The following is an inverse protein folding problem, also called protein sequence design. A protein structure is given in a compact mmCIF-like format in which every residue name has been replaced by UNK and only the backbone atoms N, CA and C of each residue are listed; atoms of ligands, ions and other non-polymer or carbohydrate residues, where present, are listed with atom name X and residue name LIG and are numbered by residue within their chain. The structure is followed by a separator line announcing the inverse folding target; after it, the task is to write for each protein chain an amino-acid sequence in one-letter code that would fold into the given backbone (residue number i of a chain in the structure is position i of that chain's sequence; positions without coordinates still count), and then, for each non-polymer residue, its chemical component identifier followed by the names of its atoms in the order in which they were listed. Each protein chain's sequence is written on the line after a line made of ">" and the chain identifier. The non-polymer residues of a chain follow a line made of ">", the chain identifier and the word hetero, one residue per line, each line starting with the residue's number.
data_IF_159371398386
#
_entry.id   IF_159371398386
#
_cell.length_a   1.000
_cell.length_b   1.000
_cell.length_c   1.000
_cell.angle_alpha   90.00
_cell.angle_beta   90.00
_cell.angle_gamma   90.00
#
_symmetry.space_group_name_H-M   'P 1'
#
loop_
_entity.id
_entity.type
_entity.pdbx_description
1 polymer ?
#
# COMPACT_ATOMS: atom_id res chain seq x y z
N UNK A 1 -82.92 22.54 83.52
CA UNK A 1 -81.56 21.83 83.64
C UNK A 1 -81.78 20.52 82.67
N UNK A 2 -82.68 20.76 81.70
CA UNK A 2 -82.74 19.85 80.64
C UNK A 2 -81.90 20.04 79.25
N UNK A 3 -81.05 21.05 79.01
CA UNK A 3 -80.87 20.95 77.27
C UNK A 3 -79.34 20.99 78.01
N UNK A 4 -78.41 20.63 78.94
CA UNK A 4 -77.15 20.12 78.76
C UNK A 4 -76.80 18.47 78.40
N UNK A 5 -78.32 17.51 78.67
CA UNK A 5 -78.25 16.20 78.63
C UNK A 5 -78.24 15.99 76.91
N UNK A 6 -79.20 16.66 76.37
CA UNK A 6 -79.09 16.99 74.84
C UNK A 6 -77.98 16.90 73.88
N UNK A 7 -77.55 18.59 74.05
CA UNK A 7 -76.42 19.08 73.79
C UNK A 7 -74.77 17.97 74.06
N UNK A 8 -74.93 17.15 75.63
CA UNK A 8 -74.00 16.00 75.75
C UNK A 8 -74.41 14.81 74.27
N UNK A 9 -75.77 14.77 74.32
CA UNK A 9 -75.88 13.05 73.57
C UNK A 9 -75.76 14.06 71.97
N UNK A 10 -75.79 15.12 71.51
CA UNK A 10 -75.66 15.66 70.25
C UNK A 10 -73.88 15.69 69.77
N UNK A 11 -73.38 16.20 70.93
CA UNK A 11 -71.76 16.13 70.86
C UNK A 11 -71.56 14.51 70.48
N UNK A 12 -71.85 13.87 71.55
CA UNK A 12 -71.11 12.21 71.46
C UNK A 12 -71.88 11.50 70.03
N UNK A 13 -72.91 11.94 69.27
CA UNK A 13 -73.34 11.46 67.97
C UNK A 13 -72.51 12.01 67.13
N UNK A 14 -72.07 13.40 67.08
CA UNK A 14 -70.90 14.10 66.21
C UNK A 14 -70.07 13.60 66.26
N UNK A 15 -68.99 13.35 67.68
CA UNK A 15 -67.86 12.92 67.94
C UNK A 15 -67.70 11.39 67.24
N UNK A 16 -68.85 10.36 67.37
CA UNK A 16 -69.12 9.09 66.68
C UNK A 16 -68.92 9.05 65.32
N UNK A 17 -69.78 10.07 64.38
CA UNK A 17 -69.70 10.97 63.28
C UNK A 17 -67.94 10.91 62.79
N UNK A 18 -67.44 11.95 63.50
CA UNK A 18 -66.49 12.19 63.23
C UNK A 18 -65.45 10.68 62.97
N UNK A 19 -65.02 10.38 64.56
CA UNK A 19 -64.50 9.09 64.46
C UNK A 19 -64.85 7.89 63.18
N UNK A 20 -65.91 7.73 62.62
CA UNK A 20 -66.33 6.74 61.46
C UNK A 20 -65.91 7.31 59.83
N UNK A 21 -65.63 9.05 60.12
CA UNK A 21 -65.03 9.59 59.02
C UNK A 21 -63.43 9.67 59.36
N UNK A 22 -62.74 9.68 59.97
CA UNK A 22 -61.74 9.71 60.37
C UNK A 22 -61.16 8.43 60.27
N UNK A 23 -61.61 7.00 60.85
CA UNK A 23 -61.08 5.47 60.54
C UNK A 23 -61.67 5.45 58.70
N UNK A 24 -62.76 6.18 57.98
CA UNK A 24 -62.61 6.03 57.03
C UNK A 24 -61.64 6.61 55.62
N UNK A 25 -61.08 7.82 56.33
CA UNK A 25 -60.25 8.12 55.91
C UNK A 25 -58.72 8.00 56.14
N UNK A 26 -58.47 7.35 57.28
CA UNK A 26 -57.46 6.28 57.62
C UNK A 26 -56.95 5.04 56.39
N UNK A 27 -58.01 4.33 56.52
CA UNK A 27 -58.26 3.12 55.61
C UNK A 27 -57.91 3.65 54.30
N UNK A 28 -58.63 4.80 53.83
CA UNK A 28 -58.22 4.64 52.33
C UNK A 28 -57.34 5.14 52.22
N UNK A 29 -56.44 6.74 53.03
CA UNK A 29 -55.26 6.77 52.93
C UNK A 29 -54.37 5.69 53.12
N UNK A 30 -54.70 4.49 53.64
CA UNK A 30 -53.50 3.14 53.93
C UNK A 30 -53.72 2.71 52.48
N UNK A 31 -55.17 1.96 51.99
CA UNK A 31 -54.87 1.60 50.62
C UNK A 31 -54.47 2.06 49.96
N UNK A 32 -54.64 3.67 49.48
CA UNK A 32 -53.83 4.57 48.17
C UNK A 32 -52.18 3.98 48.81
N UNK A 33 -51.80 4.13 50.18
CA UNK A 33 -50.29 3.88 50.47
C UNK A 33 -49.71 2.40 49.67
N UNK A 34 -50.79 1.85 49.78
CA UNK A 34 -50.41 0.22 49.84
C UNK A 34 -50.09 -0.60 47.90
N UNK A 35 -51.41 0.75 47.17
CA UNK A 35 -51.41 1.09 45.81
C UNK A 35 -49.58 1.53 45.38
N UNK A 36 -49.82 2.46 45.81
CA UNK A 36 -48.45 3.65 45.40
C UNK A 36 -47.24 2.86 45.39
N UNK A 37 -46.95 1.65 46.84
CA UNK A 37 -45.75 1.57 46.95
C UNK A 37 -45.82 -0.25 46.20
N UNK A 38 -46.91 -0.62 45.92
CA UNK A 38 -47.39 -2.00 45.12
C UNK A 38 -46.84 -1.41 43.47
N UNK A 39 -47.12 -0.22 42.80
CA UNK A 39 -46.66 0.15 41.68
C UNK A 39 -45.79 0.94 41.45
N UNK A 40 -44.28 1.09 42.78
CA UNK A 40 -43.08 1.67 42.59
C UNK A 40 -42.39 0.27 42.94
N UNK A 41 -42.98 -0.76 43.34
CA UNK A 41 -42.40 -2.18 43.12
C UNK A 41 -42.73 -2.83 41.99
N UNK A 42 -43.44 -2.54 40.97
CA UNK A 42 -43.40 -3.36 39.97
C UNK A 42 -42.99 -1.97 38.42
N UNK A 43 -42.83 -1.07 38.38
CA UNK A 43 -42.11 0.17 38.15
C UNK A 43 -40.47 -0.30 38.25
N UNK A 44 -40.08 -0.65 39.53
CA UNK A 44 -38.37 -1.13 39.98
C UNK A 44 -38.35 -2.50 39.83
N UNK A 45 -39.34 -3.27 39.65
CA UNK A 45 -39.20 -4.53 38.75
C UNK A 45 -38.38 -4.77 37.13
N UNK A 46 -39.35 -4.03 36.89
CA UNK A 46 -39.50 -3.85 35.14
C UNK A 46 -37.91 -3.06 35.03
N UNK A 47 -37.49 -1.79 35.90
CA UNK A 47 -36.99 -1.70 35.26
C UNK A 47 -35.65 -2.31 35.48
N UNK A 48 -35.29 -2.81 36.58
CA UNK A 48 -34.08 -3.80 37.07
C UNK A 48 -33.94 -5.02 35.64
N UNK A 49 -35.54 -5.59 35.30
CA UNK A 49 -35.30 -6.40 34.46
C UNK A 49 -34.88 -5.52 32.78
N UNK A 50 -35.16 -4.24 32.31
CA UNK A 50 -34.47 -4.09 31.15
C UNK A 50 -33.17 -3.64 31.79
N UNK A 51 -32.52 -3.21 32.88
CA UNK A 51 -31.14 -3.00 33.11
C UNK A 51 -30.28 -4.21 32.84
N UNK A 52 -30.42 -5.64 33.66
CA UNK A 52 -30.64 -6.63 33.18
C UNK A 52 -30.34 -7.42 31.82
N UNK A 53 -31.50 -7.31 31.87
CA UNK A 53 -31.35 -7.65 29.70
C UNK A 53 -30.45 -6.60 28.71
N UNK A 54 -30.32 -5.39 28.82
CA UNK A 54 -29.01 -4.47 28.52
C UNK A 54 -27.56 -5.03 29.20
N UNK A 55 -27.59 -5.19 30.37
CA UNK A 55 -26.38 -5.83 30.43
C UNK A 55 -25.65 -7.00 30.24
N UNK A 56 -26.73 -7.71 29.68
CA UNK A 56 -26.94 -9.19 29.39
C UNK A 56 -26.14 -9.65 28.26
N UNK A 57 -26.84 -8.15 26.83
CA UNK A 57 -27.10 -8.50 25.67
C UNK A 57 -25.59 -6.96 25.61
N UNK A 58 -25.14 -5.88 26.64
CA UNK A 58 -23.90 -5.95 26.36
C UNK A 58 -22.61 -6.57 26.73
N UNK A 59 -22.88 -7.73 27.69
CA UNK A 59 -21.95 -8.67 28.30
C UNK A 59 -21.76 -9.70 26.45
N UNK A 60 -22.51 -9.89 25.97
CA UNK A 60 -22.44 -10.85 24.91
C UNK A 60 -22.41 -9.90 23.49
N UNK A 61 -22.48 -8.73 23.58
CA UNK A 61 -21.50 -7.70 22.03
C UNK A 61 -19.93 -7.98 22.42
N UNK A 62 -19.93 -7.40 24.15
CA UNK A 62 -18.57 -7.36 24.35
C UNK A 62 -17.17 -8.92 23.88
N UNK A 63 -18.23 -9.71 24.22
CA UNK A 63 -17.46 -11.30 24.06
C UNK A 63 -17.05 -11.54 22.51
N UNK A 64 -18.96 -11.51 21.76
CA UNK A 64 -18.48 -11.42 20.60
C UNK A 64 -17.44 -10.87 19.69
N UNK A 65 -17.28 -9.45 20.30
CA UNK A 65 -16.33 -8.48 19.80
C UNK A 65 -14.77 -9.34 19.87
N UNK A 66 -14.36 -9.26 21.59
CA UNK A 66 -13.39 -9.92 21.65
C UNK A 66 -13.15 -11.22 20.71
N UNK A 67 -13.96 -12.29 20.49
CA UNK A 67 -14.03 -13.34 19.63
C UNK A 67 -13.83 -12.65 18.56
N UNK A 68 -14.15 -11.79 17.69
CA UNK A 68 -14.22 -11.36 16.47
C UNK A 68 -13.00 -10.90 16.07
N UNK A 69 -12.40 -9.93 17.00
CA UNK A 69 -10.71 -9.35 17.13
C UNK A 69 -10.08 -11.21 17.38
N UNK A 70 -10.13 -11.94 18.00
CA UNK A 70 -9.16 -13.13 18.07
C UNK A 70 -8.95 -13.97 17.12
N UNK A 71 -10.67 -13.99 16.18
CA UNK A 71 -10.67 -14.92 14.96
C UNK A 71 -9.98 -13.93 13.82
N UNK A 72 -9.58 -12.56 13.89
CA UNK A 72 -9.51 -12.03 12.71
C UNK A 72 -8.10 -12.08 12.83
N UNK A 73 -7.24 -12.17 13.72
CA UNK A 73 -6.00 -11.95 14.07
C UNK A 73 -5.31 -13.75 13.99
N UNK A 74 -5.89 -14.26 14.17
CA UNK A 74 -5.71 -16.14 13.96
C UNK A 74 -5.83 -15.76 12.12
N UNK A 75 -7.12 -15.70 11.68
CA UNK A 75 -7.12 -15.38 10.31
C UNK A 75 -5.88 -14.54 9.99
N UNK A 76 -5.50 -13.37 10.16
CA UNK A 76 -4.58 -12.76 9.68
C UNK A 76 -2.71 -13.53 9.33
N UNK A 77 -2.67 -14.30 10.97
CA UNK A 77 -1.96 -14.99 11.04
C UNK A 77 -1.86 -16.28 10.17
N UNK A 78 -2.77 -17.12 10.10
CA UNK A 78 -3.03 -17.90 8.94
C UNK A 78 -2.91 -17.28 7.52
N UNK A 79 -3.40 -16.34 7.22
CA UNK A 79 -3.06 -16.16 5.94
C UNK A 79 -1.56 -16.06 5.74
N UNK A 80 -1.25 -15.00 6.73
CA UNK A 80 0.35 -14.90 6.44
C UNK A 80 1.46 -16.05 6.43
N UNK A 81 1.17 -16.94 7.07
CA UNK A 81 1.24 -18.31 7.78
C UNK A 81 1.36 -19.10 5.93
N UNK A 82 0.54 -19.17 5.53
CA UNK A 82 0.15 -19.60 3.87
C UNK A 82 0.87 -19.06 3.10
N UNK A 83 0.76 -17.38 2.74
CA UNK A 83 1.57 -16.81 2.20
C UNK A 83 3.25 -16.47 1.87
N UNK A 84 3.35 -17.05 3.29
CA UNK A 84 5.01 -17.56 4.01
C UNK A 84 5.69 -18.87 3.72
N UNK A 85 5.15 -19.70 3.15
CA UNK A 85 5.88 -21.16 3.26
C UNK A 85 7.21 -21.18 3.57
N UNK A 86 7.95 -20.75 2.67
CA UNK A 86 9.45 -20.50 2.84
C UNK A 86 10.00 -19.90 4.17
N UNK A 87 9.48 -18.94 4.35
CA UNK A 87 10.09 -18.18 5.79
C UNK A 87 9.35 -19.34 6.61
N UNK A 88 8.42 -20.14 6.64
CA UNK A 88 8.22 -21.12 7.85
C UNK A 88 9.49 -22.30 7.39
N UNK A 89 9.45 -22.85 6.76
CA UNK A 89 10.37 -23.95 6.75
C UNK A 89 11.85 -23.43 7.16
N UNK A 90 12.03 -22.18 6.94
CA UNK A 90 13.20 -21.46 7.12
C UNK A 90 12.93 -21.27 8.80
N UNK A 91 11.98 -21.20 9.25
CA UNK A 91 12.01 -20.86 10.78
C UNK A 91 12.23 -21.75 11.58
N UNK A 92 11.64 -23.25 10.89
CA UNK A 92 11.48 -24.67 11.44
C UNK A 92 13.37 -25.00 11.43
N UNK A 93 13.76 -24.79 9.94
CA UNK A 93 15.53 -25.45 9.95
C UNK A 93 16.08 -24.10 10.91
N UNK A 94 16.13 -23.20 11.22
CA UNK A 94 16.78 -22.57 12.41
C UNK A 94 16.41 -23.47 13.82
N UNK A 95 15.09 -23.09 13.87
CA UNK A 95 14.30 -24.02 15.86
C UNK A 95 15.23 -25.15 15.62
N UNK A 96 15.53 -25.93 14.91
CA UNK A 96 16.52 -27.39 14.54
C UNK A 96 17.54 -27.29 15.35
N UNK A 97 18.27 -25.93 14.49
CA UNK A 97 18.94 -25.58 14.39
C UNK A 97 20.03 -25.54 16.09
N UNK A 98 19.22 -24.29 16.54
CA UNK A 98 19.38 -23.60 17.78
C UNK A 98 19.35 -24.53 18.96
N UNK A 99 18.44 -25.28 18.67
CA UNK A 99 18.13 -26.32 19.72
C UNK A 99 19.46 -27.07 20.27
N UNK A 100 19.57 -27.75 19.95
CA UNK A 100 20.80 -28.56 19.98
C UNK A 100 21.92 -27.59 20.32
N UNK A 101 22.37 -26.43 19.45
CA UNK A 101 23.46 -26.06 19.78
C UNK A 101 23.34 -25.78 21.56
N UNK A 102 22.19 -25.01 22.03
CA UNK A 102 21.65 -24.65 23.62
C UNK A 102 22.16 -25.50 24.13
N UNK A 103 21.11 -26.93 23.96
CA UNK A 103 21.36 -27.95 24.97
C UNK A 103 23.24 -28.37 24.81
N UNK A 104 23.70 -28.31 23.87
CA UNK A 104 25.26 -29.00 23.81
C UNK A 104 26.29 -28.12 24.63
N UNK A 105 25.64 -26.46 24.08
CA UNK A 105 26.74 -25.44 24.96
C UNK A 105 26.32 -25.60 26.58
N UNK A 106 25.01 -25.83 27.02
CA UNK A 106 24.84 -25.95 28.52
C UNK A 106 25.34 -26.99 29.17
N UNK A 107 25.44 -28.30 28.71
CA UNK A 107 25.91 -29.25 28.88
C UNK A 107 27.46 -29.07 28.96
N UNK A 108 28.43 -28.71 28.24
CA UNK A 108 29.72 -28.05 28.15
C UNK A 108 29.93 -26.95 29.00
N UNK A 109 29.34 -26.36 29.73
CA UNK A 109 29.94 -24.93 30.50
C UNK A 109 29.19 -25.61 31.77
N UNK A 110 28.30 -26.74 31.97
CA UNK A 110 28.08 -26.85 33.30
C UNK A 110 29.07 -28.02 34.16
N UNK A 111 29.71 -28.64 32.69
CA UNK A 111 31.52 -29.44 32.91
C UNK A 111 32.50 -28.70 33.33
N UNK A 112 32.68 -27.35 33.08
CA UNK A 112 33.29 -26.29 33.02
C UNK A 112 33.37 -25.59 33.85
N UNK A 113 32.29 -25.51 35.12
CA UNK A 113 32.17 -24.85 36.12
C UNK A 113 31.07 -23.61 36.11
N UNK A 114 30.90 -23.08 35.01
CA UNK A 114 30.81 -22.09 34.51
C UNK A 114 29.28 -22.03 35.06
N UNK A 115 28.52 -20.95 35.68
CA UNK A 115 27.05 -20.76 35.97
C UNK A 115 26.61 -21.22 35.05
N UNK A 116 25.54 -21.99 34.77
CA UNK A 116 24.26 -22.29 33.67
C UNK A 116 24.04 -21.37 33.18
N UNK A 117 23.43 -20.25 33.77
CA UNK A 117 22.95 -19.22 33.38
C UNK A 117 23.90 -18.14 32.66
N UNK A 118 24.96 -18.02 32.82
CA UNK A 118 26.14 -17.58 31.95
C UNK A 118 26.47 -17.79 30.79
N UNK A 119 26.41 -19.35 30.99
CA UNK A 119 26.25 -20.57 29.67
C UNK A 119 24.84 -20.06 28.84
N UNK A 120 23.76 -19.77 29.14
CA UNK A 120 22.90 -19.38 28.01
C UNK A 120 22.73 -18.14 27.81
N UNK A 121 23.46 -17.14 28.32
CA UNK A 121 23.71 -15.83 28.20
C UNK A 121 24.39 -15.71 26.80
N UNK A 122 25.77 -16.30 26.89
CA UNK A 122 26.57 -16.57 26.11
C UNK A 122 26.61 -16.82 24.79
N UNK A 123 25.58 -18.47 24.80
CA UNK A 123 24.94 -18.63 23.11
C UNK A 123 23.74 -17.58 23.06
N UNK A 124 23.16 -16.74 23.70
CA UNK A 124 22.37 -16.13 23.40
C UNK A 124 22.82 -15.26 22.49
N UNK A 125 23.80 -14.07 23.18
CA UNK A 125 24.53 -13.31 22.58
C UNK A 125 25.01 -13.60 21.51
N UNK A 126 25.64 -14.91 21.06
CA UNK A 126 26.40 -15.11 19.59
C UNK A 126 25.49 -15.40 18.50
N UNK A 127 24.28 -16.07 19.01
CA UNK A 127 23.04 -16.55 18.58
C UNK A 127 21.94 -15.45 18.12
N UNK A 128 21.75 -14.61 19.11
CA UNK A 128 20.65 -13.21 18.93
C UNK A 128 21.58 -12.37 18.21
N UNK A 129 23.26 -12.53 18.52
CA UNK A 129 24.15 -10.62 17.33
C UNK A 129 23.73 -11.33 16.19
N UNK A 130 24.16 -12.29 15.66
CA UNK A 130 23.91 -13.01 14.18
C UNK A 130 22.36 -12.67 13.54
N UNK A 131 21.28 -12.76 14.06
CA UNK A 131 20.08 -12.40 14.15
C UNK A 131 20.23 -10.93 14.02
N UNK A 132 20.49 -10.36 15.41
CA UNK A 132 20.16 -9.35 14.74
C UNK A 132 20.64 -8.14 13.72
N UNK A 133 21.67 -8.65 13.01
CA UNK A 133 22.44 -8.46 12.48
C UNK A 133 21.67 -8.52 10.55
N UNK A 134 21.40 -10.12 10.80
CA UNK A 134 20.43 -9.99 9.97
C UNK A 134 19.13 -9.71 9.45
N UNK A 135 18.53 -9.24 10.85
CA UNK A 135 16.94 -8.67 10.85
C UNK A 135 17.20 -6.93 10.29
N UNK A 136 18.69 -6.32 10.69
CA UNK A 136 19.09 -4.80 10.51
C UNK A 136 19.47 -4.91 8.78
N UNK A 137 19.89 -5.90 7.98
CA UNK A 137 20.57 -5.99 6.93
C UNK A 137 19.13 -6.12 6.01
N UNK A 138 18.08 -6.60 6.55
CA UNK A 138 16.60 -6.72 5.65
C UNK A 138 16.07 -5.49 6.44
N UNK A 139 16.00 -4.97 7.24
CA UNK A 139 15.58 -3.59 7.22
C UNK A 139 16.17 -1.97 6.83
N UNK A 140 17.51 -2.64 6.70
CA UNK A 140 18.41 -1.79 5.41
C UNK A 140 17.94 -1.87 4.02
N UNK A 141 17.00 -3.44 3.53
CA UNK A 141 16.97 -4.06 2.39
C UNK A 141 15.64 -2.73 1.96
N UNK A 142 14.83 -3.03 2.92
CA UNK A 142 13.29 -2.07 3.05
C UNK A 142 13.55 -1.24 2.87
N UNK A 143 14.00 -0.49 3.49
CA UNK A 143 14.65 1.58 3.30
C UNK A 143 14.75 1.54 2.21
N UNK A 144 15.57 0.78 1.21
CA UNK A 144 16.56 1.29 0.15
C UNK A 144 17.90 1.46 0.25
N UNK A 145 18.37 0.78 1.69
CA UNK A 145 19.84 1.37 1.81
C UNK A 145 20.28 0.51 1.30
N UNK A 146 22.08 0.54 1.50
CA UNK A 146 22.49 -0.66 1.30
C UNK A 146 22.94 -1.86 2.18
N UNK A 147 22.52 -3.22 1.73
CA UNK A 147 22.77 -4.38 3.18
C UNK A 147 23.88 -4.69 3.23
N UNK A 148 24.77 -4.51 1.92
CA UNK A 148 25.65 -5.39 1.87
C UNK A 148 27.30 -5.40 2.99
N UNK A 149 26.83 -4.90 4.06
CA UNK A 149 27.43 -4.37 5.40
C UNK A 149 27.24 -4.97 6.31
N UNK A 150 26.01 -5.54 6.59
CA UNK A 150 24.77 -6.08 7.65
C UNK A 150 25.35 -7.62 6.95
N UNK A 151 24.97 -7.99 5.57
CA UNK A 151 25.79 -9.29 5.22
C UNK A 151 26.65 -9.41 5.31
N UNK A 152 27.84 -9.04 5.32
CA UNK A 152 29.36 -9.23 5.88
C UNK A 152 29.45 -9.24 6.84
N UNK A 153 28.80 -8.68 7.91
CA UNK A 153 28.64 -8.99 9.34
C UNK A 153 28.38 -10.19 9.87
N UNK A 154 27.00 -10.16 9.24
CA UNK A 154 25.67 -11.40 9.18
C UNK A 154 26.83 -12.97 9.40
N UNK A 155 27.68 -12.98 7.99
CA UNK A 155 28.66 -14.19 7.77
C UNK A 155 29.70 -14.21 8.39
N UNK A 156 30.55 -12.87 8.38
CA UNK A 156 31.18 -13.19 9.39
C UNK A 156 31.23 -13.72 11.01
N UNK A 157 30.02 -13.54 11.78
CA UNK A 157 29.54 -13.60 13.27
C UNK A 157 29.28 -15.46 13.02
N UNK A 158 28.50 -15.52 11.86
CA UNK A 158 27.94 -17.05 11.39
C UNK A 158 29.39 -18.16 11.09
N UNK A 159 30.28 -17.21 10.58
CA UNK A 159 31.42 -18.16 10.72
C UNK A 159 32.45 -18.44 11.94
N UNK A 160 32.30 -17.40 12.46
CA UNK A 160 32.83 -17.45 14.12
C UNK A 160 31.87 -18.66 14.74
N UNK A 161 30.52 -18.63 14.93
CA UNK A 161 29.94 -19.66 15.77
C UNK A 161 30.08 -20.51 15.15
N UNK A 162 30.41 -21.17 13.56
CA UNK A 162 30.71 -22.37 13.03
C UNK A 162 31.76 -23.13 13.73
N UNK A 163 33.28 -22.20 13.95
CA UNK A 163 34.19 -22.80 14.08
C UNK A 163 33.88 -22.78 15.08
N UNK A 164 33.50 -22.24 16.36
CA UNK A 164 33.23 -22.63 17.96
C UNK A 164 32.41 -23.93 17.81
N UNK A 165 31.31 -24.10 16.86
CA UNK A 165 30.71 -25.44 17.33
C UNK A 165 31.53 -26.62 16.75
N UNK A 166 32.39 -26.44 15.67
CA UNK A 166 32.99 -27.40 14.96
C UNK A 166 34.18 -27.90 15.69
N UNK A 167 34.58 -26.95 16.73
CA UNK A 167 35.58 -27.02 17.77
C UNK A 167 35.47 -27.79 18.80
N UNK A 168 33.62 -27.60 19.61
CA UNK A 168 33.29 -28.37 20.54
C UNK A 168 32.59 -29.14 20.27
N UNK A 169 32.58 -29.98 18.79
CA UNK A 169 32.40 -31.17 18.20
C UNK A 169 33.31 -31.72 17.95
N UNK A 170 34.69 -31.37 18.10
CA UNK A 170 35.76 -32.37 18.19
C UNK A 170 36.41 -32.64 19.68
N UNK A 171 36.25 -32.02 20.68
CA UNK A 171 36.16 -32.09 21.89
C UNK A 171 35.02 -33.32 22.38
N UNK A 172 34.05 -32.89 22.32
CA UNK A 172 32.41 -33.84 22.49
C UNK A 172 32.57 -35.04 21.86
N UNK A 173 32.83 -35.00 20.85
CA UNK A 173 32.66 -36.50 19.93
C UNK A 173 34.23 -36.89 18.96
N UNK A 174 35.28 -36.85 20.04
CA UNK A 174 36.14 -37.28 19.46
C UNK A 174 36.26 -38.25 18.72
N UNK A 175 35.76 -39.41 18.97
CA UNK A 175 35.65 -40.91 18.48
C UNK A 175 34.66 -40.26 16.79
N UNK A 176 34.27 -39.60 16.73
CA UNK A 176 33.39 -39.01 15.30
C UNK A 176 33.56 -37.86 15.03
N UNK A 177 34.32 -37.75 14.69
CA UNK A 177 34.65 -36.50 14.23
C UNK A 177 34.19 -36.02 13.24
N UNK A 178 33.23 -36.66 12.20
CA UNK A 178 32.17 -36.34 11.29
C UNK A 178 31.15 -35.58 11.94
N UNK A 179 30.80 -36.06 13.02
CA UNK A 179 29.69 -34.97 14.10
C UNK A 179 30.02 -33.15 14.34
N UNK A 180 31.52 -33.35 14.41
CA UNK A 180 31.83 -31.92 14.51
C UNK A 180 31.80 -30.96 13.13
N UNK A 181 32.15 -31.61 12.01
CA UNK A 181 31.69 -31.00 10.79
C UNK A 181 29.88 -30.66 10.61
N UNK A 182 29.39 -31.71 10.78
CA UNK A 182 27.89 -31.58 10.84
C UNK A 182 27.33 -30.31 11.61
N UNK A 183 28.10 -30.08 12.91
CA UNK A 183 27.94 -29.22 13.76
C UNK A 183 28.19 -27.94 13.31
N UNK A 184 29.46 -27.82 12.79
CA UNK A 184 29.81 -26.63 12.10
C UNK A 184 29.30 -25.78 10.83
N UNK A 185 28.86 -26.55 10.14
CA UNK A 185 28.53 -27.07 8.88
C UNK A 185 26.89 -26.31 8.82
N UNK A 186 26.09 -27.02 9.84
CA UNK A 186 24.82 -26.78 10.40
C UNK A 186 24.06 -25.32 10.61
N UNK A 187 25.75 -24.59 11.44
CA UNK A 187 25.60 -23.31 11.82
C UNK A 187 25.46 -22.45 10.61
N UNK A 188 26.24 -22.67 9.34
CA UNK A 188 26.38 -22.02 8.41
C UNK A 188 25.05 -22.35 7.17
N UNK A 189 24.90 -23.00 7.64
CA UNK A 189 23.35 -24.15 6.21
C UNK A 189 21.89 -22.79 6.81
N UNK A 190 21.89 -22.86 8.21
CA UNK A 190 20.50 -22.01 8.49
C UNK A 190 21.00 -20.70 7.88
N UNK A 191 22.03 -20.03 8.03
CA UNK A 191 21.88 -18.47 7.63
C UNK A 191 22.17 -18.56 5.93
N UNK A 192 22.52 -19.63 5.01
CA UNK A 192 22.44 -19.62 3.97
C UNK A 192 21.54 -19.35 3.26
N UNK A 193 20.73 -21.00 3.99
CA UNK A 193 18.87 -20.96 3.47
C UNK A 193 18.24 -19.39 3.85
N UNK A 194 18.70 -18.90 4.91
CA UNK A 194 17.96 -17.50 5.46
C UNK A 194 18.30 -16.45 3.86
N UNK A 195 19.87 -16.32 3.71
CA UNK A 195 20.19 -15.20 2.63
C UNK A 195 19.73 -15.53 1.42
N UNK A 196 19.67 -16.78 0.76
CA UNK A 196 19.08 -17.37 -0.47
C UNK A 196 17.65 -16.94 -0.08
N UNK A 197 16.32 -16.94 0.79
CA UNK A 197 15.01 -16.79 0.85
C UNK A 197 15.24 -15.10 0.83
N UNK A 198 15.97 -14.56 1.34
CA UNK A 198 15.86 -13.08 1.61
C UNK A 198 16.26 -12.79 0.13
N UNK A 199 17.33 -12.70 -0.30
CA UNK A 199 17.88 -12.25 -1.22
C UNK A 199 17.81 -12.71 -2.67
N UNK A 200 17.64 -13.81 -2.79
CA UNK A 200 16.66 -14.75 -3.83
C UNK A 200 15.81 -14.40 -4.77
N UNK A 201 14.87 -14.22 -3.71
CA UNK A 201 13.70 -13.40 -4.20
C UNK A 201 13.03 -11.80 -4.43
N UNK A 202 13.82 -11.03 -4.07
CA UNK A 202 14.23 -9.39 -4.37
C UNK A 202 14.92 -9.12 -5.35
N UNK A 203 15.50 -10.04 -5.96
CA UNK A 203 16.98 -9.50 -7.26
C UNK A 203 15.75 -8.88 -8.19
N UNK A 204 16.39 -7.67 -9.02
CA UNK A 204 16.31 -7.38 -10.61
C UNK A 204 15.62 -8.60 -11.06
N UNK A 205 14.45 -8.95 -11.74
CA UNK A 205 13.93 -9.43 -12.81
C UNK A 205 14.85 -9.67 -13.57
N UNK A 206 15.06 -11.00 -14.77
CA UNK A 206 15.56 -11.70 -15.56
C UNK A 206 15.34 -10.08 -17.01
N UNK A 207 13.94 -9.91 -16.58
CA UNK A 207 14.23 -8.77 -17.97
C UNK A 207 14.70 -7.21 -17.54
N UNK A 208 14.91 -6.69 -15.96
CA UNK A 208 15.44 -5.86 -15.80
C UNK A 208 17.03 -5.97 -15.53
N UNK A 209 17.79 -7.27 -15.48
CA UNK A 209 18.56 -7.38 -15.42
C UNK A 209 19.17 -6.94 -17.12
N UNK A 210 18.33 -7.70 -18.37
CA UNK A 210 18.66 -7.47 -19.56
C UNK A 210 18.20 -5.91 -19.81
N UNK A 211 17.23 -5.59 -19.57
CA UNK A 211 16.91 -4.13 -19.36
C UNK A 211 18.37 -3.28 -19.13
N UNK A 212 18.86 -3.38 -17.59
CA UNK A 212 19.95 -2.78 -17.51
C UNK A 212 21.31 -3.05 -18.20
N UNK A 213 21.35 -4.04 -18.78
CA UNK A 213 22.61 -4.56 -19.01
C UNK A 213 22.72 -3.91 -21.30
N UNK A 214 21.22 -3.91 -21.62
CA UNK A 214 21.18 -3.18 -22.65
C UNK A 214 21.68 -1.92 -22.25
N UNK A 215 21.24 -1.30 -21.73
CA UNK A 215 21.36 0.35 -20.90
C UNK A 215 22.72 0.63 -21.04
N UNK A 216 23.33 -0.06 -19.98
CA UNK A 216 24.98 -0.17 -19.58
C UNK A 216 25.33 -0.25 -21.33
N UNK A 217 25.06 -1.40 -22.40
CA UNK A 217 26.19 -1.58 -23.42
C UNK A 217 25.95 -0.53 -24.32
N UNK A 218 24.65 0.37 -24.33
CA UNK A 218 24.48 1.46 -24.75
C UNK A 218 25.54 2.42 -24.54
N UNK A 219 25.29 3.07 -23.41
CA UNK A 219 26.18 3.97 -23.02
C UNK A 219 27.40 3.33 -23.07
N UNK A 220 27.87 2.16 -23.22
CA UNK A 220 29.34 2.27 -23.61
C UNK A 220 29.49 2.58 -24.80
N UNK A 221 28.54 1.87 -25.90
CA UNK A 221 28.60 1.95 -26.85
C UNK A 221 28.90 3.61 -27.52
N UNK A 222 27.87 4.29 -26.85
CA UNK A 222 27.94 5.80 -27.18
C UNK A 222 29.38 6.33 -26.96
N UNK A 223 30.03 5.91 -25.47
CA UNK A 223 31.41 6.17 -25.37
C UNK A 223 32.66 5.83 -26.29
N UNK A 224 32.18 4.87 -26.82
CA UNK A 224 33.06 4.10 -27.67
C UNK A 224 33.16 4.75 -28.89
N UNK A 225 31.81 4.78 -29.59
CA UNK A 225 31.66 6.05 -30.61
C UNK A 225 31.81 6.87 -31.01
N UNK A 226 31.27 7.94 -29.80
CA UNK A 226 31.50 9.25 -29.83
C UNK A 226 31.54 9.61 -28.88
N UNK A 227 33.07 9.82 -28.48
CA UNK A 227 33.43 10.47 -27.25
C UNK A 227 33.87 11.98 -27.54
N UNK A 228 33.77 12.26 -28.49
CA UNK A 228 33.64 14.16 -28.54
C UNK A 228 32.52 14.49 -27.92
N UNK A 229 31.14 13.77 -28.69
CA UNK A 229 29.88 14.01 -27.96
C UNK A 229 30.00 13.82 -26.67
N UNK A 230 30.17 12.83 -26.06
CA UNK A 230 30.07 11.96 -24.65
C UNK A 230 30.79 13.02 -23.51
N UNK A 231 31.90 13.81 -24.59
CA UNK A 231 32.87 14.62 -23.85
C UNK A 231 32.07 16.19 -23.20
N UNK A 232 31.25 16.77 -24.44
CA UNK A 232 30.82 17.49 -24.78
C UNK A 232 29.25 17.44 -23.60
N UNK A 233 28.74 16.23 -23.55
CA UNK A 233 27.52 16.26 -22.40
C UNK A 233 28.10 16.05 -21.07
N UNK A 234 28.95 15.92 -20.85
CA UNK A 234 29.70 16.19 -19.75
C UNK A 234 29.94 17.59 -19.10
N UNK A 235 30.59 17.94 -20.10
CA UNK A 235 30.71 19.83 -19.83
C UNK A 235 29.56 20.31 -19.55
N UNK A 236 28.38 20.18 -20.27
CA UNK A 236 26.95 20.94 -19.93
C UNK A 236 26.37 20.77 -19.10
N UNK A 237 26.61 19.20 -18.92
CA UNK A 237 25.51 18.92 -17.45
C UNK A 237 27.12 19.58 -16.31
N UNK A 238 27.94 19.50 -16.35
CA UNK A 238 28.59 19.99 -15.11
C UNK A 238 28.70 21.76 -15.02
N UNK A 239 28.25 22.37 -16.03
CA UNK A 239 28.19 23.66 -16.07
C UNK A 239 26.89 24.17 -15.91
N UNK A 240 25.80 23.35 -15.81
CA UNK A 240 24.47 23.22 -15.35
C UNK A 240 24.02 22.77 -13.83
N UNK A 241 23.46 23.23 -13.01
CA UNK A 241 22.75 22.94 -11.68
C UNK A 241 22.45 21.24 -11.91
N UNK A 242 22.81 20.44 -10.81
CA UNK A 242 22.43 19.35 -10.74
C UNK A 242 20.93 18.58 -10.75
N UNK A 243 21.02 18.17 -12.24
CA UNK A 243 19.14 17.76 -12.18
C UNK A 243 18.38 18.60 -13.15
N UNK A 244 18.79 19.43 -13.48
CA UNK A 244 18.36 20.35 -14.53
C UNK A 244 18.53 19.39 -16.62
N UNK A 245 19.74 19.15 -16.12
CA UNK A 245 19.78 18.36 -17.55
C UNK A 245 19.98 17.16 -17.62
N UNK A 246 18.98 15.81 -17.52
CA UNK A 246 19.36 14.61 -17.77
C UNK A 246 20.06 13.84 -18.73
N UNK A 247 20.89 12.83 -18.57
CA UNK A 247 21.80 12.23 -19.11
C UNK A 247 21.66 12.05 -20.71
N UNK A 248 20.20 11.78 -20.93
CA UNK A 248 20.05 11.66 -22.56
C UNK A 248 20.04 13.03 -22.78
N UNK A 249 19.34 13.99 -22.68
CA UNK A 249 19.43 15.31 -22.97
C UNK A 249 20.58 16.69 -23.19
N UNK A 250 21.66 15.77 -22.29
CA UNK A 250 22.80 16.32 -21.93
C UNK A 250 23.41 15.85 -23.43
N UNK A 251 23.54 14.84 -23.58
CA UNK A 251 23.78 14.09 -24.85
C UNK A 251 23.31 14.41 -26.39
N UNK A 252 22.04 14.68 -26.65
CA UNK A 252 21.06 14.95 -27.74
C UNK A 252 21.94 16.46 -28.14
N UNK A 253 21.77 17.57 -26.28
CA UNK A 253 22.26 18.74 -26.98
C UNK A 253 23.72 18.95 -27.53
N UNK A 254 24.53 18.01 -26.51
CA UNK A 254 25.61 17.96 -27.38
C UNK A 254 25.93 17.18 -28.60
N UNK A 255 25.04 16.31 -29.33
CA UNK A 255 24.85 16.10 -30.68
C UNK A 255 24.92 16.86 -31.36
N UNK A 256 23.36 17.80 -31.36
CA UNK A 256 23.06 19.24 -31.91
C UNK A 256 23.82 20.44 -32.20
N UNK A 257 24.77 20.17 -31.24
CA UNK A 257 26.13 21.27 -31.13
C UNK A 257 26.89 20.75 -32.51
N UNK A 258 27.37 19.67 -31.76
CA UNK A 258 28.50 19.24 -32.97
C UNK A 258 27.83 18.89 -33.94
N UNK A 259 27.14 17.94 -34.69
CA UNK A 259 26.50 17.51 -35.66
C UNK A 259 25.58 18.40 -36.78
N UNK A 260 25.00 19.65 -35.81
CA UNK A 260 24.12 20.37 -36.26
C UNK A 260 22.77 19.37 -36.11
N UNK A 261 22.57 18.76 -36.41
CA UNK A 261 21.20 17.71 -36.26
C UNK A 261 21.08 16.99 -35.22
N UNK A 262 19.79 16.17 -34.72
CA UNK A 262 19.38 15.57 -34.16
C UNK A 262 19.77 13.74 -33.70
N UNK A 263 19.55 13.01 -32.72
CA UNK A 263 20.93 12.62 -32.55
C UNK A 263 20.32 11.24 -33.30
N UNK A 264 21.53 10.37 -34.33
CA UNK A 264 21.20 9.76 -35.28
C UNK A 264 21.28 10.32 -36.27
N UNK A 265 20.86 11.50 -36.47
CA UNK A 265 21.24 12.17 -38.14
C UNK A 265 22.65 12.69 -37.71
N UNK A 266 23.48 13.15 -39.09
CA UNK A 266 24.39 13.83 -39.56
C UNK A 266 23.82 14.79 -40.26
N UNK A 267 24.42 15.70 -40.27
CA UNK A 267 23.55 17.18 -41.13
C UNK A 267 23.93 16.82 -42.55
N UNK A 268 25.08 15.76 -43.32
CA UNK A 268 24.50 14.95 -44.41
C UNK A 268 22.84 14.37 -44.43
N UNK A 269 22.91 13.14 -43.66
CA UNK A 269 21.56 12.87 -43.96
C UNK A 269 20.43 13.64 -43.78
N UNK A 270 20.87 14.83 -42.95
CA UNK A 270 19.60 15.67 -42.83
C UNK A 270 19.12 16.14 -44.10
N UNK A 271 20.11 17.06 -44.59
CA UNK A 271 20.08 17.30 -45.80
C UNK A 271 19.45 16.42 -47.22
N UNK A 272 19.94 15.25 -47.21
CA UNK A 272 19.38 14.37 -47.56
C UNK A 272 18.08 13.74 -47.48
N UNK A 273 17.62 13.68 -46.27
CA UNK A 273 16.26 13.80 -45.99
C UNK A 273 14.99 14.66 -46.62
N UNK A 274 15.46 15.69 -45.88
CA UNK A 274 15.10 17.38 -46.36
C UNK A 274 14.96 17.08 -47.79
N UNK A 275 15.84 16.96 -48.76
CA UNK A 275 16.25 17.07 -50.24
C UNK A 275 14.97 16.47 -50.78
N UNK A 276 15.00 14.79 -50.33
CA UNK A 276 14.14 13.64 -50.55
C UNK A 276 12.46 14.18 -50.61
N UNK A 277 12.06 14.73 -49.19
CA UNK A 277 10.93 15.36 -48.48
C UNK A 277 10.29 16.39 -50.07
N UNK A 278 11.14 17.49 -50.09
CA UNK A 278 11.37 18.61 -51.24
C UNK A 278 11.12 18.02 -52.36
N UNK A 279 12.05 16.91 -53.29
CA UNK A 279 11.44 16.54 -53.96
C UNK A 279 10.23 15.92 -54.57
N UNK A 280 9.61 14.79 -53.33
CA UNK A 280 8.26 14.56 -53.18
C UNK A 280 7.08 15.45 -53.20
N UNK A 281 7.74 16.57 -52.64
CA UNK A 281 6.62 17.53 -52.61
C UNK A 281 6.73 18.12 -53.93
N UNK A 282 7.42 18.44 -54.61
CA UNK A 282 7.89 18.83 -55.92
C UNK A 282 7.36 18.04 -57.02
N UNK A 283 7.06 16.59 -56.82
CA UNK A 283 6.71 15.84 -58.26
C UNK A 283 5.40 16.00 -57.45
N UNK A 284 4.57 15.98 -55.97
CA UNK A 284 3.12 15.95 -56.14
C UNK A 284 2.88 17.72 -56.81
N UNK A 285 3.21 18.27 -56.70
CA UNK A 285 3.37 19.82 -57.34
C UNK A 285 3.58 19.69 -58.81
N UNK A 286 3.97 18.78 -59.49
CA UNK A 286 3.61 18.15 -60.90
C UNK A 286 2.35 17.53 -61.51
N UNK A 287 2.13 16.89 -60.20
CA UNK A 287 0.88 16.22 -60.38
C UNK A 287 -0.58 16.58 -60.12
N UNK A 288 -0.42 17.78 -59.52
CA UNK A 288 -1.69 18.61 -59.03
C UNK A 288 -2.07 19.19 -59.97
N UNK A 289 -1.87 19.01 -61.51
CA UNK A 289 -2.34 19.54 -62.53
C UNK A 289 -2.83 17.97 -63.47
N UNK A 290 -2.61 17.41 -62.81
CA UNK A 290 -3.28 15.95 -63.80
C UNK A 290 -4.48 14.82 -61.88
N UNK A 291 -4.47 15.16 -61.13
CA UNK A 291 -5.86 14.94 -60.30
C UNK A 291 -6.05 15.29 -59.44
N UNK A 292 -7.14 15.23 -58.31
CA UNK A 292 -7.46 15.21 -57.18
C UNK A 292 -7.01 14.76 -56.23
N UNK A 293 -7.24 12.88 -57.11
CA UNK A 293 -7.32 11.73 -56.25
C UNK A 293 -5.55 11.91 -55.88
N UNK A 294 -4.64 12.23 -56.25
CA UNK A 294 -3.08 12.66 -56.31
C UNK A 294 -2.91 13.10 -54.38
N UNK A 295 -3.94 14.28 -54.17
CA UNK A 295 -3.75 14.99 -52.91
C UNK A 295 -4.37 14.23 -52.18
N UNK A 296 -5.59 13.62 -51.95
CA UNK A 296 -5.52 12.59 -50.93
C UNK A 296 -4.48 11.56 -50.90
N UNK A 297 -3.10 10.95 -51.75
CA UNK A 297 -2.50 10.41 -51.82
C UNK A 297 -0.62 11.13 -51.00
N UNK A 298 -0.90 11.86 -51.00
CA UNK A 298 0.00 12.81 -50.59
C UNK A 298 -0.25 13.20 -49.32
N UNK A 299 -1.99 13.72 -48.56
CA UNK A 299 -1.84 13.47 -47.47
C UNK A 299 -1.75 12.04 -46.37
N UNK A 300 -2.37 11.16 -47.57
CA UNK A 300 -1.88 9.41 -47.02
C UNK A 300 -0.53 9.37 -46.47
N UNK A 301 0.51 9.92 -47.52
CA UNK A 301 2.01 9.42 -47.19
C UNK A 301 2.33 10.74 -46.32
N UNK A 302 1.49 11.54 -46.12
CA UNK A 302 2.03 12.73 -44.38
C UNK A 302 1.90 11.90 -43.40
N UNK A 303 0.46 11.06 -43.61
CA UNK A 303 0.01 10.31 -42.74
C UNK A 303 1.13 8.88 -42.46
N UNK A 304 1.35 8.01 -43.25
CA UNK A 304 2.20 7.16 -43.68
C UNK A 304 3.24 7.27 -43.21
N UNK A 305 3.93 8.44 -43.28
CA UNK A 305 5.39 8.99 -42.97
C UNK A 305 6.14 7.85 -41.84
N UNK A 306 7.40 7.07 -42.53
CA UNK A 306 8.14 5.73 -41.43
C UNK A 306 7.96 6.61 -40.09
N UNK A 307 8.71 7.48 -40.20
CA UNK A 307 9.28 8.09 -39.18
C UNK A 307 8.12 9.39 -38.27
N UNK A 308 7.12 9.22 -38.11
CA UNK A 308 6.58 10.13 -37.36
C UNK A 308 6.79 10.66 -35.74
N UNK A 309 7.57 9.71 -35.29
CA UNK A 309 7.88 9.53 -33.76
C UNK A 309 9.14 10.53 -33.66
N UNK A 310 10.00 10.47 -34.72
CA UNK A 310 11.18 11.34 -34.55
C UNK A 310 11.32 12.84 -34.77
N UNK A 311 10.02 12.84 -35.53
CA UNK A 311 9.23 14.35 -35.61
C UNK A 311 8.68 14.70 -34.67
N UNK A 312 9.71 15.38 -33.61
CA UNK A 312 9.68 15.98 -32.21
C UNK A 312 8.23 17.16 -32.46
N UNK A 313 6.70 16.80 -32.63
CA UNK A 313 6.26 18.09 -32.54
C UNK A 313 6.55 18.89 -31.93
N UNK A 314 6.76 20.10 -31.94
CA UNK A 314 7.07 20.83 -30.79
C UNK A 314 6.09 21.44 -30.28
N UNK A 315 5.33 20.96 -29.03
CA UNK A 315 4.60 21.05 -28.38
C UNK A 315 5.37 21.95 -27.01
N UNK A 316 5.41 22.83 -27.29
CA UNK A 316 6.88 23.67 -26.07
C UNK A 316 7.77 24.14 -26.38
N UNK A 317 7.67 25.46 -27.44
CA UNK A 317 8.99 26.13 -27.55
C UNK A 317 8.99 27.34 -26.21
N UNK A 318 8.81 26.51 -24.94
CA UNK A 318 9.38 26.91 -23.84
C UNK A 318 9.23 26.03 -22.40
N UNK A 319 10.45 25.11 -22.14
CA UNK A 319 11.01 25.07 -20.57
C UNK A 319 10.08 24.41 -19.63
N UNK A 320 8.46 24.49 -19.83
CA UNK A 320 7.64 24.09 -17.97
C UNK A 320 7.18 22.72 -18.63
N UNK A 321 7.75 21.82 -18.72
CA UNK A 321 6.45 20.32 -19.33
C UNK A 321 5.51 20.10 -18.66
N UNK A 322 4.42 19.77 -19.12
CA UNK A 322 2.87 18.91 -18.38
C UNK A 322 3.72 17.64 -18.05
N UNK A 323 4.19 17.25 -17.09
CA UNK A 323 4.66 16.17 -16.51
C UNK A 323 3.45 15.42 -16.47
N UNK A 324 3.43 14.37 -17.54
CA UNK A 324 2.73 13.11 -17.85
C UNK A 324 3.11 12.13 -17.02
N UNK A 325 2.59 11.30 -15.55
CA UNK A 325 3.22 10.13 -15.02
C UNK A 325 3.07 8.95 -15.50
N UNK A 326 4.09 8.61 -16.54
CA UNK A 326 4.50 7.87 -17.07
C UNK A 326 5.17 6.51 -15.64
N UNK A 327 4.21 6.76 -14.81
CA UNK A 327 4.38 5.36 -13.50
C UNK A 327 3.75 4.38 -13.83
N UNK A 328 4.22 3.13 -13.77
CA UNK A 328 3.48 1.56 -13.78
C UNK A 328 2.46 1.81 -13.00
N UNK A 329 0.90 1.65 -13.61
CA UNK A 329 -0.35 1.85 -12.62
C UNK A 329 0.00 1.18 -11.18
N UNK A 330 -0.48 2.07 -10.14
CA UNK A 330 -0.03 1.81 -9.03
C UNK A 330 -1.38 0.83 -8.66
N UNK A 331 -0.59 -0.57 -7.82
CA UNK A 331 -1.47 -1.34 -7.71
C UNK A 331 -2.34 -1.00 -6.66
N UNK A 332 -3.32 -1.55 -6.97
CA UNK A 332 -4.85 -1.39 -6.35
C UNK A 332 -4.44 -1.42 -5.08
N UNK A 333 -4.75 -0.32 -4.03
CA UNK A 333 -4.80 -0.70 -2.57
C UNK A 333 -5.85 -1.20 -2.46
N UNK A 334 -6.41 -2.51 -1.35
CA UNK A 334 -6.79 -3.13 -0.99
C UNK A 334 -8.49 -2.61 -0.30
N UNK A 335 -8.44 -1.23 0.19
CA UNK A 335 -9.13 -0.74 0.72
C UNK A 335 -10.26 0.58 0.03
N UNK A 336 -10.14 0.67 -1.73
CA UNK A 336 -10.21 1.72 -2.61
C UNK A 336 -12.15 0.98 -2.94
N UNK A 337 -12.60 1.67 -2.75
CA UNK A 337 -14.13 1.43 -2.78
C UNK A 337 -14.33 0.66 -4.02
N UNK A 338 -14.84 0.05 -4.35
CA UNK A 338 -15.11 -0.95 -5.80
C UNK A 338 -15.70 0.14 -6.51
N UNK A 339 -15.29 0.04 -7.86
CA UNK A 339 -15.53 1.18 -8.91
C UNK A 339 -16.85 0.42 -9.47
N UNK A 340 -18.09 1.74 -9.70
CA UNK A 340 -19.35 1.67 -9.72
C UNK A 340 -19.16 0.63 -11.60
N UNK A 341 -20.21 -0.40 -11.01
CA UNK A 341 -20.24 -1.22 -12.75
C UNK A 341 -20.95 -0.26 -13.83
N UNK A 342 -20.75 -0.78 -14.95
CA UNK A 342 -21.26 -0.32 -16.24
C UNK A 342 -22.85 -0.05 -16.44
N UNK A 343 -23.31 -0.69 -15.83
CA UNK A 343 -24.88 -0.62 -15.43
C UNK A 343 -25.27 0.62 -14.58
N UNK A 344 -24.67 0.91 -13.08
CA UNK A 344 -24.66 1.75 -12.18
C UNK A 344 -24.35 2.91 -12.71
N UNK A 345 -23.31 2.84 -13.92
CA UNK A 345 -22.96 3.98 -14.41
C UNK A 345 -24.28 4.46 -15.64
N UNK A 346 -24.67 3.75 -16.07
CA UNK A 346 -26.02 3.99 -17.08
C UNK A 346 -27.28 4.54 -16.51
N UNK A 347 -27.25 4.10 -15.14
CA UNK A 347 -28.45 4.75 -14.09
C UNK A 347 -27.99 5.87 -13.83
N UNK A 348 -27.03 6.16 -13.12
CA UNK A 348 -26.54 7.66 -13.12
C UNK A 348 -26.39 8.91 -14.30
N UNK A 349 -26.61 8.38 -15.51
CA UNK A 349 -25.95 8.69 -17.10
C UNK A 349 -27.61 10.17 -16.83
N UNK A 350 -28.52 9.93 -16.17
CA UNK A 350 -29.81 11.46 -16.46
C UNK A 350 -29.12 12.53 -14.94
N UNK A 351 -28.60 11.90 -14.20
CA UNK A 351 -28.16 13.08 -12.69
C UNK A 351 -26.66 13.39 -13.41
N UNK A 352 -25.95 13.09 -14.16
CA UNK A 352 -24.56 13.63 -14.49
C UNK A 352 -25.28 14.37 -15.68
N UNK A 353 -26.01 14.44 -16.27
CA UNK A 353 -26.82 15.20 -17.59
C UNK A 353 -27.19 16.37 -16.81
N UNK A 354 -27.65 16.49 -16.07
CA UNK A 354 -28.15 17.54 -14.53
C UNK A 354 -27.22 18.36 -14.13
N UNK A 355 -26.50 17.40 -13.59
CA UNK A 355 -24.86 18.32 -13.03
C UNK A 355 -24.43 18.68 -13.99
N UNK A 356 -24.02 18.28 -15.67
CA UNK A 356 -23.35 18.87 -16.13
C UNK A 356 -24.07 20.29 -16.85
N UNK A 357 -25.52 20.71 -16.62
CA UNK A 357 -25.69 21.49 -17.36
C UNK A 357 -25.78 22.49 -15.85
N UNK A 358 -25.67 21.86 -14.67
CA UNK A 358 -25.43 23.52 -13.85
C UNK A 358 -24.07 23.76 -13.80
N UNK A 359 -23.04 22.83 -14.23
CA UNK A 359 -21.15 23.40 -14.36
C UNK A 359 -21.62 24.28 -15.50
N UNK A 360 -22.33 23.87 -16.75
CA UNK A 360 -22.19 25.29 -17.60
C UNK A 360 -23.04 26.59 -17.39
N UNK A 361 -23.95 26.45 -16.55
CA UNK A 361 -24.89 27.17 -16.13
C UNK A 361 -24.11 28.27 -15.07
N UNK A 362 -22.94 27.94 -14.05
CA UNK A 362 -21.75 28.50 -13.47
C UNK A 362 -20.86 28.42 -14.07
N UNK A 363 -20.58 28.54 -15.52
CA UNK A 363 -19.80 29.06 -16.18
C UNK A 363 -18.25 28.00 -16.26
N UNK A 364 -18.25 26.75 -15.86
CA UNK A 364 -17.07 25.76 -15.27
C UNK A 364 -17.37 24.83 -16.79
N UNK A 365 -16.09 24.43 -17.18
CA UNK A 365 -16.25 23.12 -18.02
C UNK A 365 -16.50 22.05 -17.43
N UNK A 366 -17.09 20.84 -18.08
CA UNK A 366 -17.42 19.42 -17.78
C UNK A 366 -16.15 18.90 -17.80
N UNK A 367 -15.47 18.88 -16.37
CA UNK A 367 -14.65 18.19 -16.01
C UNK A 367 -14.89 17.31 -15.36
N UNK A 368 -14.38 15.54 -15.46
CA UNK A 368 -14.23 14.72 -14.38
C UNK A 368 -14.20 14.87 -12.58
N UNK A 369 -13.46 15.92 -12.97
CA UNK A 369 -13.38 16.19 -11.38
C UNK A 369 -14.55 16.89 -11.10
N UNK A 370 -15.08 17.85 -11.67
CA UNK A 370 -16.30 18.89 -11.72
C UNK A 370 -17.68 17.73 -11.23
N UNK A 371 -17.84 16.62 -12.32
CA UNK A 371 -18.55 15.69 -12.63
C UNK A 371 -18.75 14.43 -10.84
N UNK A 372 -17.35 14.34 -10.96
CA UNK A 372 -16.79 13.31 -9.12
C UNK A 372 -17.30 13.83 -7.82
N UNK A 373 -17.28 15.61 -8.42
CA UNK A 373 -17.53 16.45 -7.04
C UNK A 373 -18.83 16.53 -6.25
N UNK A 374 -19.85 16.58 -8.13
CA UNK A 374 -20.99 17.06 -8.06
C UNK A 374 -22.05 15.51 -7.83
N UNK A 375 -21.59 14.66 -7.84
CA UNK A 375 -22.32 13.19 -7.80
C UNK A 375 -21.68 12.23 -7.05
N UNK A 376 -20.36 12.84 -6.13
CA UNK A 376 -19.95 12.07 -5.20
C UNK A 376 -19.36 10.53 -5.65
N UNK A 377 -19.11 10.59 -6.67
CA UNK A 377 -18.36 9.81 -7.49
C UNK A 377 -16.54 9.53 -7.26
N UNK A 378 -16.25 8.37 -7.51
CA UNK A 378 -14.82 8.53 -8.06
C UNK A 378 -14.55 9.15 -9.29
N UNK A 379 -13.16 9.64 -9.52
CA UNK A 379 -12.78 10.16 -10.11
C UNK A 379 -13.14 9.55 -11.74
N UNK A 380 -12.53 8.18 -11.75
CA UNK A 380 -12.18 6.97 -12.86
C UNK A 380 -14.09 7.18 -13.19
N UNK A 381 -14.63 7.15 -12.73
CA UNK A 381 -16.59 6.64 -13.01
C UNK A 381 -17.04 8.02 -13.34
N UNK A 382 -16.13 9.33 -13.14
CA UNK A 382 -16.48 10.42 -13.41
C UNK A 382 -16.24 10.86 -14.91
N UNK A 383 -14.88 10.40 -15.35
CA UNK A 383 -14.48 10.60 -16.16
C UNK A 383 -15.22 9.51 -17.14
N UNK A 384 -15.55 8.40 -16.86
CA UNK A 384 -16.38 7.57 -18.20
C UNK A 384 -17.78 8.42 -18.33
N UNK A 385 -18.18 9.26 -17.20
CA UNK A 385 -19.66 9.41 -17.54
C UNK A 385 -19.50 10.77 -18.37
N UNK A 386 -18.48 11.61 -18.02
CA UNK A 386 -18.48 12.80 -18.93
C UNK A 386 -18.34 12.19 -20.11
N UNK A 387 -17.42 11.63 -20.80
CA UNK A 387 -17.64 11.25 -22.00
C UNK A 387 -18.66 10.99 -22.96
N UNK A 388 -19.48 10.04 -21.98
CA UNK A 388 -21.08 9.92 -22.64
C UNK A 388 -21.76 10.91 -22.41
N UNK A 389 -21.24 11.99 -21.54
CA UNK A 389 -22.41 13.01 -21.85
C UNK A 389 -22.23 13.89 -22.36
N UNK A 390 -21.00 14.16 -23.02
CA UNK A 390 -20.00 14.83 -24.11
C UNK A 390 -21.12 14.23 -25.30
N UNK A 391 -20.72 12.59 -25.79
CA UNK A 391 -21.64 12.10 -26.96
C UNK A 391 -23.20 12.32 -27.00
N UNK A 392 -23.87 12.34 -25.77
CA UNK A 392 -25.33 12.45 -25.60
C UNK A 392 -25.75 14.31 -26.12
N UNK A 393 -24.18 14.95 -25.87
CA UNK A 393 -25.05 16.77 -25.94
C UNK A 393 -24.72 16.62 -27.93
N UNK A 394 -23.51 16.00 -27.87
CA UNK A 394 -23.18 15.72 -29.20
C UNK A 394 -24.34 15.51 -30.51
N UNK A 395 -25.08 14.37 -30.05
CA UNK A 395 -26.35 14.24 -30.99
C UNK A 395 -27.48 14.91 -30.82
N UNK A 396 -27.70 15.26 -30.02
CA UNK A 396 -29.14 16.42 -29.63
C UNK A 396 -28.56 18.24 -30.46
N UNK A 397 -27.25 18.17 -30.77
CA UNK A 397 -26.58 19.39 -31.81
C UNK A 397 -26.83 19.26 -32.68
N UNK A 398 -26.92 17.84 -33.18
CA UNK A 398 -27.16 17.93 -34.56
C UNK A 398 -28.62 17.47 -35.03
#
# INVERSE_FOLDING_TARGET
>A
MSSYREDRRADRAAERAQDREDRRLELEAAARREQAQAEERRKDADARRRQEQADRKAKQAEHAARKAVAAAQRARLVRWLKANPATLFVAFVMVASIVPAILSQIGALTGASVAAPMAGLLAAMLEGGAWAITFMGKQAEDAGREPRKYRIGTWAVATVAAAVNFWHGLEAYGDHPWVAFVLGASSLFAIYIWDLKTHGSHGKTREQKQADKARRAHVSARRKHHPEIVEQAVKLQAALPFGVLDDESAFAAAWRIHTGAEPGLSAELYATATNAVLSLGAAFELGDNVREELLETGFQATRLNPFPELTYTPTSQAGLGESDPQGPAPASRPDAPEGKSPAELEALLPDALTAAAELVAEGRQISAHGLAKKLQIRRVDAALLRDRVIEQRRLHVA
#
